data_IF_436275757161
#
_entry.id   IF_436275757161
#
_cell.length_a   1.000
_cell.length_b   1.000
_cell.length_c   1.000
_cell.angle_alpha   90.00
_cell.angle_beta   90.00
_cell.angle_gamma   90.00
#
_symmetry.space_group_name_H-M   'P 1'
#
loop_
_entity.id
_entity.type
_entity.pdbx_description
1 polymer ?
#
# COMPACT_ATOMS: atom_id res chain seq x y z
N UNK A 1 -9.73 -35.67 -0.56
CA UNK A 1 -7.98 -35.41 -1.28
C UNK A 1 -7.76 -34.42 0.00
N UNK A 2 -6.80 -34.67 1.15
CA UNK A 2 -6.21 -34.13 2.46
C UNK A 2 -5.39 -32.77 1.81
N UNK A 3 -6.01 -31.74 2.05
CA UNK A 3 -5.47 -30.41 1.69
C UNK A 3 -3.93 -29.98 2.41
N UNK A 4 -2.74 -30.11 1.83
CA UNK A 4 -2.10 -29.82 2.09
C UNK A 4 -1.25 -28.20 2.64
N UNK A 5 -1.13 -28.47 3.78
CA UNK A 5 -0.30 -27.05 4.54
C UNK A 5 0.00 -26.50 4.15
N UNK A 6 0.46 -25.49 3.31
CA UNK A 6 1.44 -24.76 2.28
C UNK A 6 1.71 -23.38 3.15
N UNK A 7 2.98 -23.02 3.77
CA UNK A 7 3.58 -22.42 4.41
C UNK A 7 4.67 -21.64 3.28
N UNK A 8 3.10 -20.46 2.88
CA UNK A 8 3.71 -19.37 1.80
C UNK A 8 4.48 -18.67 2.15
N UNK A 9 4.86 -18.08 3.66
CA UNK A 9 5.45 -17.17 4.16
C UNK A 9 7.29 -17.51 3.90
N UNK A 10 7.15 -19.17 4.52
CA UNK A 10 8.56 -19.61 4.13
C UNK A 10 8.80 -19.62 2.75
N UNK A 11 8.07 -20.04 1.54
CA UNK A 11 8.16 -19.89 0.18
C UNK A 11 8.80 -18.52 -0.54
N UNK A 12 7.48 -18.01 -0.11
CA UNK A 12 8.15 -16.17 -0.14
C UNK A 12 10.09 -16.11 0.24
N UNK A 13 9.74 -16.47 1.47
CA UNK A 13 11.29 -15.74 2.09
C UNK A 13 12.55 -16.61 1.18
N UNK A 14 12.28 -17.96 0.85
CA UNK A 14 13.22 -18.53 -0.27
C UNK A 14 13.92 -17.99 -1.07
N UNK A 15 12.30 -17.40 -2.00
CA UNK A 15 12.48 -17.17 -3.50
C UNK A 15 12.99 -15.16 -3.47
N UNK A 16 12.77 -14.58 -2.51
CA UNK A 16 13.35 -13.03 -2.17
C UNK A 16 15.16 -13.16 -1.64
N UNK A 17 15.97 -14.65 -0.88
CA UNK A 17 16.89 -14.88 -0.53
C UNK A 17 17.69 -15.34 -2.09
N UNK A 18 17.08 -16.12 -2.94
CA UNK A 18 17.47 -16.71 -3.97
C UNK A 18 17.46 -16.17 -5.38
N UNK A 19 16.97 -15.04 -5.17
CA UNK A 19 16.77 -14.43 -6.41
C UNK A 19 16.27 -12.97 -6.48
N UNK A 20 17.30 -12.30 -6.96
CA UNK A 20 17.71 -10.86 -6.74
C UNK A 20 16.49 -9.98 -7.22
N UNK A 21 16.52 -10.28 -8.42
CA UNK A 21 15.37 -9.72 -9.46
C UNK A 21 14.28 -10.12 -9.04
N UNK A 22 13.64 -10.66 -8.28
CA UNK A 22 12.53 -11.21 -7.36
C UNK A 22 12.60 -10.56 -6.37
N UNK A 23 13.20 -10.18 -5.62
CA UNK A 23 14.06 -9.45 -4.09
C UNK A 23 13.68 -8.13 -4.53
N UNK A 24 14.51 -7.49 -5.43
CA UNK A 24 14.14 -6.20 -5.93
C UNK A 24 12.46 -5.85 -6.21
N UNK A 25 11.93 -6.24 -7.16
CA UNK A 25 10.47 -6.19 -7.51
C UNK A 25 9.77 -6.12 -6.09
N UNK A 26 9.44 -7.14 -5.97
CA UNK A 26 8.97 -7.40 -4.34
C UNK A 26 9.65 -6.87 -3.59
N UNK A 27 10.42 -5.67 -3.08
CA UNK A 27 10.55 -4.78 -2.42
C UNK A 27 10.33 -3.43 -3.29
N UNK A 28 10.06 -2.92 -4.18
CA UNK A 28 9.20 -2.12 -5.35
C UNK A 28 7.84 -1.92 -4.42
N UNK A 29 7.12 -2.83 -5.01
CA UNK A 29 5.58 -3.77 -5.05
C UNK A 29 5.41 -3.45 -3.25
N UNK A 30 6.06 -4.01 -2.77
CA UNK A 30 6.01 -3.84 -0.88
C UNK A 30 5.99 -2.59 -0.45
N UNK A 31 6.58 -1.53 -1.15
CA UNK A 31 6.63 -0.33 -0.78
C UNK A 31 5.21 0.56 -1.03
N UNK A 32 4.52 0.26 -2.38
CA UNK A 32 3.41 0.77 -3.08
C UNK A 32 2.16 0.22 -1.72
N UNK A 33 2.25 -1.48 -1.81
CA UNK A 33 1.63 -1.74 -0.66
C UNK A 33 1.03 -0.88 0.45
N UNK A 34 2.66 -1.05 0.93
CA UNK A 34 2.60 -0.49 2.29
C UNK A 34 1.97 0.32 2.87
N UNK A 35 2.31 1.18 1.74
CA UNK A 35 1.40 2.97 1.18
C UNK A 35 0.03 2.66 1.37
N UNK A 36 -0.30 1.56 0.88
CA UNK A 36 -2.04 1.75 0.45
C UNK A 36 -2.40 1.30 1.74
N UNK A 37 -1.78 0.45 2.46
CA UNK A 37 -2.42 -0.33 3.35
C UNK A 37 -2.39 1.08 4.72
N UNK A 38 -1.76 1.95 4.51
CA UNK A 38 -1.77 2.42 5.50
C UNK A 38 -3.21 3.94 5.47
N UNK A 39 -3.31 4.25 4.20
CA UNK A 39 -4.28 4.93 4.40
C UNK A 39 -5.93 3.87 4.24
N UNK A 40 -6.11 3.14 3.94
CA UNK A 40 -7.08 2.12 3.92
C UNK A 40 -7.13 1.86 5.80
N UNK A 41 -6.11 1.86 6.64
CA UNK A 41 -6.11 1.72 7.94
C UNK A 41 -6.67 2.78 8.47
N UNK A 42 -6.25 4.44 8.12
CA UNK A 42 -6.57 5.76 8.78
C UNK A 42 -8.28 5.30 8.26
N UNK A 43 -8.53 5.28 7.21
CA UNK A 43 -9.99 5.22 6.78
C UNK A 43 -10.89 4.90 7.64
N UNK A 44 -10.59 3.46 7.94
CA UNK A 44 -11.23 2.48 8.43
C UNK A 44 -11.34 2.83 9.70
N UNK A 45 -10.12 3.08 10.65
CA UNK A 45 -9.71 4.03 12.21
C UNK A 45 -10.91 5.35 12.12
N UNK A 46 -11.35 6.05 11.06
CA UNK A 46 -12.53 7.19 11.01
C UNK A 46 -13.39 6.66 10.76
N UNK A 47 -14.45 5.28 10.27
CA UNK A 47 -14.92 4.78 10.36
C UNK A 47 -15.53 4.95 8.68
N UNK A 48 -14.84 5.59 8.05
CA UNK A 48 -15.32 6.48 6.83
C UNK A 48 -15.68 4.73 5.86
N UNK A 49 -16.69 4.70 5.39
CA UNK A 49 -16.78 3.86 3.54
C UNK A 49 -15.83 4.94 2.58
N UNK A 50 -15.76 3.69 1.36
CA UNK A 50 -14.93 4.18 0.25
C UNK A 50 -15.82 5.08 -0.15
N UNK A 51 -17.14 5.39 -0.24
CA UNK A 51 -18.00 6.53 -0.90
C UNK A 51 -18.28 8.04 -0.01
N UNK A 52 -18.06 7.22 1.33
CA UNK A 52 -17.75 8.84 1.98
C UNK A 52 -16.74 9.30 2.10
N UNK A 53 -15.21 8.75 1.74
CA UNK A 53 -13.85 10.16 1.73
C UNK A 53 -14.24 9.95 0.34
N UNK A 54 -14.85 9.30 -0.74
CA UNK A 54 -14.46 10.37 -2.16
C UNK A 54 -15.06 11.50 -2.10
N UNK A 55 -16.96 11.53 -1.35
CA UNK A 55 -17.34 12.60 -1.11
C UNK A 55 -16.60 13.65 -0.35
N UNK A 56 -15.85 13.53 0.48
CA UNK A 56 -15.30 14.64 1.55
C UNK A 56 -14.22 14.68 0.77
N UNK A 57 -13.32 14.45 -0.05
CA UNK A 57 -12.36 14.75 -1.01
C UNK A 57 -12.28 15.33 -2.48
N UNK A 58 -14.01 15.43 -2.53
CA UNK A 58 -14.02 15.34 -4.13
C UNK A 58 -13.46 14.44 -5.14
N UNK A 59 -13.94 13.48 -4.90
CA UNK A 59 -13.24 12.63 -6.06
C UNK A 59 -14.21 11.51 -6.36
N UNK A 60 -13.97 10.70 -7.32
CA UNK A 60 -15.54 9.30 -7.27
C UNK A 60 -15.05 8.14 -6.51
N UNK A 61 -16.15 7.59 -6.38
CA UNK A 61 -15.63 6.23 -5.27
C UNK A 61 -15.09 5.37 -5.93
N UNK A 62 -15.13 4.66 -7.58
CA UNK A 62 -14.42 4.46 -8.31
C UNK A 62 -13.07 5.14 -7.88
N UNK A 63 -12.30 6.19 -7.56
CA UNK A 63 -10.87 6.51 -7.41
C UNK A 63 -10.57 5.88 -6.57
N UNK A 64 -11.26 5.98 -5.12
CA UNK A 64 -10.89 5.42 -3.64
C UNK A 64 -10.52 4.07 -4.20
N UNK A 65 -11.74 3.22 -4.83
CA UNK A 65 -11.98 1.92 -5.39
C UNK A 65 -10.73 1.38 -5.83
N UNK A 66 -10.11 2.26 -7.28
CA UNK A 66 -8.95 1.96 -7.34
C UNK A 66 -7.30 2.47 -7.06
N UNK A 67 -7.59 2.69 -6.57
CA UNK A 67 -6.36 3.54 -5.54
C UNK A 67 -6.38 1.49 -4.31
N UNK A 68 -7.30 1.89 -4.00
CA UNK A 68 -6.98 0.55 -2.48
C UNK A 68 -6.81 -0.63 -3.12
N UNK A 69 -7.22 -0.99 -4.15
CA UNK A 69 -7.32 -2.48 -4.88
C UNK A 69 -5.57 -2.35 -5.87
N UNK A 70 -5.02 -1.14 -5.95
CA UNK A 70 -3.63 -1.88 -6.66
C UNK A 70 -4.09 -1.15 -8.27
N UNK A 71 -5.50 -1.26 -8.49
CA UNK A 71 -5.56 -1.44 -9.86
C UNK A 71 -5.27 -0.59 -10.64
N UNK A 72 -4.87 0.45 -10.07
CA UNK A 72 -4.13 2.16 -10.95
C UNK A 72 -3.40 2.84 -9.86
N UNK A 73 -2.42 3.48 -10.05
CA UNK A 73 -1.46 4.18 -9.04
C UNK A 73 -2.20 5.87 -9.39
N UNK A 74 -2.94 6.20 -8.48
CA UNK A 74 -3.41 7.48 -8.31
C UNK A 74 -2.23 8.67 -9.03
N UNK A 75 -2.96 10.05 -9.39
CA UNK A 75 -2.55 10.85 -9.62
C UNK A 75 -2.08 11.50 -8.07
N UNK A 76 -1.24 12.35 -8.42
CA UNK A 76 -0.59 12.57 -6.98
C UNK A 76 -1.76 13.58 -6.47
N UNK A 77 -2.23 14.72 -7.21
CA UNK A 77 -3.02 14.96 -6.65
C UNK A 77 -4.42 14.55 -5.68
N UNK A 78 -4.71 13.12 -6.86
CA UNK A 78 -5.33 12.56 -5.85
C UNK A 78 -4.99 11.62 -4.36
N UNK A 79 -4.19 11.29 -4.43
CA UNK A 79 -3.56 10.96 -3.49
C UNK A 79 -3.31 12.29 -2.12
N UNK A 80 -2.99 13.40 -2.46
CA UNK A 80 -2.74 14.39 -1.80
C UNK A 80 -4.36 14.63 -1.37
N UNK A 81 -5.50 14.65 -2.21
CA UNK A 81 -6.44 14.68 -1.69
C UNK A 81 -7.31 13.71 -0.93
N UNK A 82 -6.86 12.61 -0.93
CA UNK A 82 -7.48 11.23 -0.28
C UNK A 82 -6.44 11.59 1.69
N UNK A 83 -5.11 11.94 1.32
CA UNK A 83 -4.39 11.86 2.56
C UNK A 83 -5.13 13.30 3.64
N UNK A 84 -5.62 14.51 2.72
CA UNK A 84 -6.28 15.62 3.28
C UNK A 84 -7.35 15.31 4.10
N UNK A 85 -7.88 14.21 3.20
CA UNK A 85 -9.73 14.13 3.64
C UNK A 85 -9.73 13.00 4.97
N UNK A 86 -8.12 12.41 4.99
CA UNK A 86 -7.76 11.51 6.67
C UNK A 86 -7.33 11.91 7.78
N UNK A 87 -6.67 13.20 7.48
CA UNK A 87 -6.04 14.41 8.38
C UNK A 87 -4.68 13.37 8.21
N UNK A 88 -4.48 13.20 7.07
CA UNK A 88 -2.90 12.97 6.72
C UNK A 88 -1.94 13.39 6.43
N UNK A 89 -0.66 13.48 6.61
CA UNK A 89 0.49 14.65 5.42
C UNK A 89 1.50 13.30 5.29
N UNK A 90 2.19 13.70 3.89
CA UNK A 90 3.27 13.02 3.86
C UNK A 90 4.22 13.42 3.33
N UNK A 91 5.61 12.49 3.99
CA UNK A 91 6.92 13.72 4.27
C UNK A 91 7.64 12.57 3.73
N UNK A 92 9.31 13.56 3.63
CA UNK A 92 10.19 13.22 2.70
C UNK A 92 11.01 12.91 3.53
N UNK A 93 11.72 12.15 3.57
CA UNK A 93 12.90 11.18 4.60
C UNK A 93 13.89 10.90 3.98
N UNK A 94 15.22 11.17 4.21
CA UNK A 94 16.43 9.77 3.40
C UNK A 94 15.95 8.39 4.11
N UNK A 95 16.38 7.49 2.73
CA UNK A 95 16.28 6.33 3.33
C UNK A 95 17.38 6.05 4.04
N UNK A 96 16.88 5.64 5.25
CA UNK A 96 18.08 5.29 6.68
C UNK A 96 19.65 4.29 5.04
N UNK A 97 20.60 5.09 5.65
CA UNK A 97 21.52 4.06 5.26
C UNK A 97 22.05 2.69 6.28
N UNK A 98 21.72 1.32 5.71
CA UNK A 98 22.68 0.43 6.50
C UNK A 98 23.73 0.52 6.47
N UNK A 99 24.46 1.71 7.71
CA UNK A 99 25.60 1.45 8.18
C UNK A 99 26.10 0.03 8.39
N UNK A 100 27.03 -0.56 6.91
CA UNK A 100 27.70 -1.40 7.62
C UNK A 100 28.94 -1.30 8.46
N UNK A 101 28.54 -1.61 9.57
CA UNK A 101 29.44 -1.84 10.66
C UNK A 101 30.10 -3.32 10.86
#
# INVERSE_FOLDING_TARGET
MPFKKIDAKKMLQDKIEKDKEFAKTYEEVKKEYTLIQQVIKARKEMGLTQKELANKVGVTQQVISRFENEKNAPTLDNLIKILDGLDLEISISKKKDYISI
#
